data_IF_287316871757
#
_entry.id   IF_287316871757
#
_cell.length_a   1.000
_cell.length_b   1.000
_cell.length_c   1.000
_cell.angle_alpha   90.00
_cell.angle_beta   90.00
_cell.angle_gamma   90.00
#
_symmetry.space_group_name_H-M   'P 1'
#
loop_
_entity.id
_entity.type
_entity.pdbx_description
1 polymer ?
#
# COMPACT_ATOMS: atom_id res chain seq x y z
N UNK A 1 2.74 -10.42 23.65
CA UNK A 1 2.54 -9.70 22.57
C UNK A 1 0.64 -9.27 22.97
N UNK A 2 0.73 -7.80 22.90
CA UNK A 2 -0.28 -7.63 22.80
C UNK A 2 -1.64 -7.55 22.24
N UNK A 3 -2.82 -7.79 22.84
CA UNK A 3 -3.80 -8.03 21.97
C UNK A 3 -4.19 -6.74 20.90
N UNK A 4 -3.91 -5.86 21.26
CA UNK A 4 -4.75 -4.40 20.50
C UNK A 4 -3.39 -4.07 19.60
N UNK A 5 -2.03 -4.44 20.08
CA UNK A 5 -1.36 -4.09 18.89
C UNK A 5 -1.49 -5.34 17.68
N UNK A 6 -1.86 -6.43 17.73
CA UNK A 6 -2.31 -7.39 17.03
C UNK A 6 -3.41 -7.24 16.17
N UNK A 7 -4.56 -6.88 16.77
CA UNK A 7 -5.59 -5.92 15.97
C UNK A 7 -5.32 -4.68 15.24
N UNK A 8 -4.37 -3.86 15.53
CA UNK A 8 -3.49 -3.20 14.57
C UNK A 8 -3.14 -3.67 13.84
N UNK A 9 -2.27 -4.48 14.20
CA UNK A 9 -1.72 -4.85 12.46
C UNK A 9 -2.87 -5.38 11.89
N UNK A 10 -3.64 -6.48 12.04
CA UNK A 10 -4.35 -6.53 11.43
C UNK A 10 -5.47 -5.56 10.35
N UNK A 11 -5.26 -4.98 11.29
CA UNK A 11 -6.24 -3.32 10.65
C UNK A 11 -4.89 -2.22 9.33
N UNK A 12 -4.17 -2.62 9.87
CA UNK A 12 -3.17 -1.68 9.09
C UNK A 12 -2.47 -2.53 7.88
N UNK A 13 -2.22 -3.88 7.57
CA UNK A 13 -2.25 -5.01 6.47
C UNK A 13 -2.63 -4.51 5.71
N UNK A 14 -3.76 -4.34 5.17
CA UNK A 14 -4.17 -4.02 3.80
C UNK A 14 -3.79 -2.72 3.09
N UNK A 15 -3.16 -1.38 4.15
CA UNK A 15 -2.70 -0.16 3.63
C UNK A 15 -0.84 -0.59 3.66
N UNK A 16 -0.32 -1.64 4.50
CA UNK A 16 1.23 -1.97 4.36
C UNK A 16 1.48 -2.58 3.17
N UNK A 17 0.62 -3.38 2.25
CA UNK A 17 0.31 -4.35 1.33
C UNK A 17 0.44 -3.18 -0.16
N UNK A 18 -0.65 -1.81 0.28
CA UNK A 18 -0.78 -0.83 -1.07
C UNK A 18 0.54 -0.13 -1.03
N UNK A 19 1.24 0.01 0.41
CA UNK A 19 2.53 1.12 0.26
C UNK A 19 3.88 0.29 -0.38
N UNK A 20 4.06 -0.69 -0.06
CA UNK A 20 4.77 -2.22 -0.83
C UNK A 20 4.44 -2.34 -2.11
N UNK A 21 3.85 -2.77 -2.85
CA UNK A 21 3.29 -2.73 -3.95
C UNK A 21 3.03 -0.99 -4.93
N UNK A 22 3.17 0.20 -4.10
CA UNK A 22 3.50 1.51 -4.46
C UNK A 22 5.27 1.36 -5.05
N UNK A 23 5.83 1.05 -3.52
CA UNK A 23 7.28 1.08 -3.87
C UNK A 23 7.77 0.36 -4.81
N UNK A 24 7.56 -1.04 -4.55
CA UNK A 24 8.21 -2.03 -5.97
C UNK A 24 7.56 -1.29 -7.47
N UNK A 25 6.55 -0.91 -7.24
CA UNK A 25 6.21 -0.31 -8.82
C UNK A 25 7.22 1.11 -9.28
N UNK A 26 7.04 1.88 -8.29
CA UNK A 26 8.05 2.86 -8.36
C UNK A 26 9.54 2.69 -8.79
N UNK A 27 10.20 1.47 -7.81
CA UNK A 27 11.48 1.11 -8.22
C UNK A 27 11.46 0.35 -9.88
N UNK A 28 10.92 -0.16 -10.07
CA UNK A 28 10.63 -0.60 -11.93
C UNK A 28 10.28 0.40 -12.39
N UNK A 29 9.66 1.26 -12.09
CA UNK A 29 9.67 2.76 -13.31
C UNK A 29 10.99 3.31 -12.92
N UNK A 30 11.20 3.84 -11.97
CA UNK A 30 12.43 4.99 -11.65
C UNK A 30 13.60 4.26 -12.51
N UNK A 31 14.10 2.99 -12.70
CA UNK A 31 14.98 2.72 -13.72
C UNK A 31 14.23 3.11 -14.93
N UNK A 32 13.28 2.05 -15.44
CA UNK A 32 13.09 2.88 -16.97
C UNK A 32 12.50 4.03 -17.54
N UNK A 33 12.58 5.26 -16.23
CA UNK A 33 11.92 6.14 -16.73
C UNK A 33 13.51 6.91 -16.98
N UNK A 34 14.26 6.84 -15.53
CA UNK A 34 15.46 7.39 -15.67
C UNK A 34 16.64 7.16 -16.65
N UNK A 35 16.46 5.96 -16.67
CA UNK A 35 17.15 5.66 -18.63
C UNK A 35 16.60 5.75 -19.84
N UNK A 36 15.07 6.14 -19.87
CA UNK A 36 14.39 7.17 -20.83
C UNK A 36 14.35 8.45 -21.05
N UNK A 37 14.32 8.98 -20.10
CA UNK A 37 14.32 10.65 -19.75
C UNK A 37 12.94 10.90 -19.11
N UNK A 38 11.60 9.90 -19.19
CA UNK A 38 10.60 10.49 -19.26
C UNK A 38 9.72 10.96 -18.37
N UNK A 39 8.68 11.61 -18.07
CA UNK A 39 7.99 12.80 -17.42
C UNK A 39 7.40 11.55 -16.22
N UNK A 40 6.78 12.03 -15.22
CA UNK A 40 6.17 11.02 -14.37
C UNK A 40 4.95 10.46 -14.68
N UNK A 41 4.68 9.21 -14.28
CA UNK A 41 3.61 8.04 -14.81
C UNK A 41 2.29 8.17 -13.65
N UNK A 42 1.64 8.06 -14.43
CA UNK A 42 0.32 7.54 -13.52
C UNK A 42 0.22 6.63 -12.90
N UNK A 43 0.19 6.21 -11.39
CA UNK A 43 0.31 4.73 -10.73
C UNK A 43 -1.33 3.92 -10.77
N UNK A 44 -1.92 3.25 -11.45
CA UNK A 44 -3.07 2.37 -11.20
C UNK A 44 -3.01 1.14 -10.46
N UNK A 45 -3.60 1.00 -8.87
CA UNK A 45 -3.37 -0.48 -8.29
C UNK A 45 -4.54 -1.33 -8.20
N UNK A 46 -4.71 -2.43 -9.07
CA UNK A 46 -6.22 -2.68 -9.03
C UNK A 46 -5.52 -4.40 -8.49
N UNK A 47 -6.69 -4.92 -7.54
CA UNK A 47 -6.97 -6.17 -6.89
C UNK A 47 -7.16 -7.64 -8.39
N UNK A 48 -6.74 -8.46 -8.09
CA UNK A 48 -7.42 -9.45 -9.60
C UNK A 48 -7.75 -10.53 -8.49
N UNK A 49 -8.70 -10.95 -9.11
CA UNK A 49 -9.11 -12.52 -8.30
C UNK A 49 -8.38 -13.68 -9.27
N UNK A 50 -8.03 -14.48 -9.00
CA UNK A 50 -6.66 -15.24 -9.54
C UNK A 50 -7.34 -16.45 -10.27
N UNK A 51 -8.97 -16.76 -9.65
CA UNK A 51 -10.01 -18.14 -10.48
C UNK A 51 -11.12 -17.16 -11.19
N UNK A 52 -11.35 -15.85 -10.82
CA UNK A 52 -12.97 -15.50 -11.04
C UNK A 52 -12.37 -14.19 -12.22
N UNK A 53 -11.34 -13.90 -12.62
CA UNK A 53 -10.55 -12.44 -13.08
C UNK A 53 -10.95 -11.18 -12.71
N UNK A 54 -11.92 -11.10 -11.63
CA UNK A 54 -12.71 -10.05 -11.15
C UNK A 54 -11.48 -9.02 -10.99
N UNK A 55 -11.57 -8.10 -10.99
CA UNK A 55 -10.69 -6.94 -11.22
C UNK A 55 -11.55 -5.84 -9.91
N UNK A 56 -10.63 -5.09 -9.48
CA UNK A 56 -11.11 -4.22 -8.54
C UNK A 56 -10.38 -3.62 -8.16
N UNK A 57 -10.72 -1.91 -7.89
CA UNK A 57 -9.61 -0.67 -7.30
C UNK A 57 -9.07 -1.13 -5.98
N UNK A 58 -7.73 -1.51 -6.05
CA UNK A 58 -7.44 -1.82 -4.17
C UNK A 58 -7.57 -0.35 -3.59
N UNK A 59 -7.85 0.59 -4.45
CA UNK A 59 -7.87 1.93 -3.34
C UNK A 59 -9.34 2.72 -3.90
N UNK A 60 -10.53 2.49 -3.49
CA UNK A 60 -11.15 3.66 -3.52
C UNK A 60 -11.64 4.07 -2.17
N UNK A 61 -12.08 5.39 -1.81
CA UNK A 61 -11.73 6.33 -0.89
C UNK A 61 -10.61 6.72 -0.80
N UNK A 62 -10.09 7.71 -1.42
CA UNK A 62 -8.83 8.49 -0.33
C UNK A 62 -9.93 9.35 0.60
N UNK A 63 -8.94 9.41 1.77
CA UNK A 63 -10.00 10.23 2.77
C UNK A 63 -8.87 11.21 3.03
N UNK A 64 -7.58 11.49 2.40
CA UNK A 64 -6.26 12.24 2.50
C UNK A 64 -6.21 13.11 1.03
N UNK A 65 -6.73 14.37 1.31
CA UNK A 65 -6.68 15.65 0.70
C UNK A 65 -5.48 15.82 -0.73
N UNK A 66 -4.06 15.09 -0.44
CA UNK A 66 -3.08 15.33 -1.62
C UNK A 66 -3.26 14.28 -2.63
N UNK A 67 -4.09 12.85 -2.27
CA UNK A 67 -4.68 12.34 -3.33
C UNK A 67 -5.68 11.91 -3.42
N UNK A 68 -6.52 13.05 -3.91
CA UNK A 68 -8.11 13.11 -3.90
C UNK A 68 -8.28 13.32 -5.81
N UNK A 69 -6.77 13.57 -6.19
CA UNK A 69 -6.90 14.41 -8.04
C UNK A 69 -7.23 12.90 -9.21
N UNK A 70 -7.17 11.68 -8.63
CA UNK A 70 -7.14 9.97 -9.44
C UNK A 70 -8.60 9.27 -8.78
N UNK A 71 -9.73 9.99 -8.27
CA UNK A 71 -10.77 8.63 -8.33
C UNK A 71 -11.15 8.04 -9.81
N UNK A 72 -10.10 6.76 -9.67
CA UNK A 72 -10.26 5.75 -11.25
C UNK A 72 -10.98 5.01 -11.34
N UNK A 73 -11.95 4.55 -11.86
CA UNK A 73 -12.62 3.53 -11.86
C UNK A 73 -12.17 2.16 -12.79
N UNK A 74 -12.68 1.01 -12.79
CA UNK A 74 -12.35 -0.38 -13.67
C UNK A 74 -12.71 0.05 -14.91
N UNK A 75 -13.14 1.19 -15.47
CA UNK A 75 -14.10 1.17 -16.82
C UNK A 75 -13.10 2.34 -17.41
N UNK A 76 -12.05 3.13 -16.61
CA UNK A 76 -11.32 4.43 -16.89
C UNK A 76 -10.04 3.13 -17.48
N UNK A 77 -9.62 2.18 -16.49
CA UNK A 77 -8.42 1.65 -16.69
C UNK A 77 -8.82 0.51 -17.86
N UNK A 78 -9.56 -0.09 -17.66
CA UNK A 78 -10.31 -1.10 -19.47
C UNK A 78 -10.17 -0.07 -20.69
N UNK A 79 -10.62 1.08 -20.36
CA UNK A 79 -10.30 1.84 -21.40
C UNK A 79 -8.82 2.68 -21.92
N UNK A 80 -8.17 2.37 -21.15
CA UNK A 80 -6.36 2.66 -21.19
C UNK A 80 -5.96 1.67 -21.58
N UNK A 81 -6.39 0.22 -21.43
CA UNK A 81 -5.88 -1.05 -21.91
C UNK A 81 -6.51 -1.29 -23.08
N UNK A 82 -7.93 -0.96 -24.04
CA UNK A 82 -8.34 -0.80 -24.67
C UNK A 82 -7.87 0.39 -26.18
N UNK A 83 -6.62 1.27 -25.66
CA UNK A 83 -6.87 2.69 -26.71
C UNK A 83 -5.50 3.29 -26.31
N UNK A 84 -4.32 2.15 -26.05
CA UNK A 84 -2.99 2.64 -25.46
C UNK A 84 -2.10 1.75 -26.13
N UNK A 85 -0.69 2.63 -26.86
CA UNK A 85 0.36 1.41 -26.64
C UNK A 85 0.56 0.76 -25.39
N UNK A 86 0.98 -0.36 -25.84
CA UNK A 86 2.05 -1.10 -25.06
C UNK A 86 3.18 -0.83 -24.75
N UNK A 87 4.32 -0.69 -23.99
CA UNK A 87 5.59 0.05 -23.62
C UNK A 87 6.49 -1.10 -22.82
N UNK A 88 5.90 -1.77 -21.74
CA UNK A 88 6.63 -2.63 -21.17
C UNK A 88 5.44 -3.40 -19.85
N UNK A 89 6.18 -4.75 -19.66
CA UNK A 89 5.44 -5.57 -18.96
C UNK A 89 6.80 -6.04 -17.98
N UNK A 90 6.67 -6.16 -16.67
CA UNK A 90 7.35 -6.63 -15.51
C UNK A 90 6.36 -7.87 -15.10
N UNK A 91 6.95 -9.11 -14.08
CA UNK A 91 5.88 -9.73 -13.29
C UNK A 91 6.98 -9.98 -12.41
N UNK A 92 6.28 -10.24 -11.29
CA UNK A 92 6.77 -10.41 -9.57
C UNK A 92 6.39 -11.94 -9.48
N UNK A 93 6.36 -12.34 -8.64
CA UNK A 93 5.40 -13.42 -7.83
C UNK A 93 4.42 -12.56 -7.37
N UNK A 94 3.14 -13.25 -8.16
CA UNK A 94 2.17 -13.07 -7.88
C UNK A 94 1.13 -11.28 -8.54
N UNK A 95 2.67 -10.65 -8.78
CA UNK A 95 1.83 -9.07 -9.26
C UNK A 95 2.53 -8.89 -10.37
N UNK A 96 2.34 -8.06 -11.19
CA UNK A 96 2.52 -7.69 -12.63
C UNK A 96 2.28 -5.95 -12.20
N UNK A 97 3.17 -5.37 -13.49
CA UNK A 97 3.03 -4.00 -13.64
C UNK A 97 3.23 -3.87 -14.96
N UNK A 98 2.21 -3.19 -15.83
CA UNK A 98 2.38 -2.57 -17.37
C UNK A 98 2.20 -1.34 -17.37
N UNK A 99 3.12 -1.39 -17.95
CA UNK A 99 3.09 0.60 -18.79
C UNK A 99 2.79 0.64 -19.97
N UNK A 100 1.80 1.94 -20.09
CA UNK A 100 0.91 2.07 -21.53
C UNK A 100 1.40 3.66 -21.51
N UNK A 101 1.55 4.24 -22.94
CA UNK A 101 1.11 5.64 -23.13
C UNK A 101 -0.19 5.89 -23.92
N UNK A 102 -0.82 6.96 -23.12
CA UNK A 102 -2.11 7.42 -23.15
C UNK A 102 -1.85 8.75 -23.27
N UNK A 103 -2.51 9.50 -24.63
CA UNK A 103 -2.70 10.76 -25.25
C UNK A 103 -1.06 11.65 -24.80
N UNK A 104 -0.19 11.03 -24.18
CA UNK A 104 1.10 12.05 -24.44
C UNK A 104 1.61 11.94 -22.42
N UNK A 105 0.51 10.88 -21.73
CA UNK A 105 0.62 10.61 -20.59
C UNK A 105 1.28 9.18 -20.60
N UNK A 106 2.00 8.60 -19.61
CA UNK A 106 2.39 7.01 -19.39
C UNK A 106 1.69 6.84 -17.53
N UNK A 107 1.01 5.61 -18.27
CA UNK A 107 0.12 5.31 -17.17
C UNK A 107 0.76 3.71 -17.04
N UNK A 108 0.83 3.46 -15.27
CA UNK A 108 1.37 2.40 -15.35
C UNK A 108 0.09 1.45 -14.36
N UNK A 109 -0.08 0.36 -14.38
CA UNK A 109 -1.42 -0.67 -14.28
C UNK A 109 -0.59 -2.10 -13.34
N UNK A 110 -0.81 -1.73 -12.18
CA UNK A 110 -0.33 -2.96 -11.51
C UNK A 110 -1.42 -3.76 -11.13
N UNK A 111 -1.48 -5.46 -11.42
CA UNK A 111 -2.05 -6.31 -11.46
C UNK A 111 -1.79 -7.02 -9.69
N UNK A 112 -2.35 -6.72 -8.60
CA UNK A 112 -2.24 -7.63 -7.14
C UNK A 112 -2.71 -9.08 -7.09
N UNK A 113 -2.50 -10.13 -7.27
CA UNK A 113 -3.68 -11.82 -6.85
C UNK A 113 -3.85 -11.26 -5.88
N UNK A 114 -5.30 -11.58 -5.02
CA UNK A 114 -5.60 -11.75 -4.56
C UNK A 114 -5.11 -13.03 -3.07
N UNK A 115 -3.93 -13.88 -3.76
CA UNK A 115 -3.24 -14.55 -2.87
C UNK A 115 -2.13 -14.15 -2.71
N UNK A 116 -1.20 -13.06 -3.16
CA UNK A 116 0.05 -12.20 -2.65
C UNK A 116 -0.63 -11.63 -1.59
N UNK A 117 -1.95 -11.88 -1.10
CA UNK A 117 -2.50 -10.94 0.14
C UNK A 117 -2.10 -11.27 1.41
N UNK A 118 -0.75 -12.69 1.63
CA UNK A 118 -0.61 -12.55 2.83
C UNK A 118 0.79 -11.72 3.46
N UNK A 119 0.80 -10.91 3.73
CA UNK A 119 1.44 -10.38 4.96
C UNK A 119 0.54 -10.57 6.00
N UNK A 120 0.88 -11.91 6.79
CA UNK A 120 0.57 -12.35 7.86
C UNK A 120 0.53 -10.81 9.10
N UNK A 121 -0.41 -10.41 9.59
CA UNK A 121 -0.12 -9.51 10.67
C UNK A 121 0.71 -9.64 11.59
N UNK A 122 1.43 -10.70 11.79
CA UNK A 122 2.94 -11.24 12.05
C UNK A 122 4.14 -10.50 11.48
N UNK A 123 4.28 -10.48 10.10
CA UNK A 123 5.29 -10.12 9.69
C UNK A 123 5.18 -8.66 9.44
N UNK A 124 4.58 -8.11 10.14
CA UNK A 124 4.29 -6.52 10.49
C UNK A 124 5.14 -6.14 11.68
N UNK A 125 6.12 -5.47 11.64
CA UNK A 125 7.10 -5.49 13.21
C UNK A 125 6.30 -3.96 14.02
N UNK A 126 6.42 -3.84 14.97
CA UNK A 126 6.09 -2.76 15.72
C UNK A 126 6.49 -1.41 15.35
N UNK A 127 7.72 -1.29 14.27
CA UNK A 127 8.40 -0.37 14.14
C UNK A 127 7.82 -0.40 13.03
N UNK A 128 7.50 -1.22 12.25
CA UNK A 128 6.69 -0.43 10.79
C UNK A 128 5.02 -0.12 11.24
N UNK A 129 4.66 -0.79 11.76
CA UNK A 129 3.22 -0.36 12.30
C UNK A 129 3.39 1.55 12.84
N UNK A 130 4.36 2.06 14.00
CA UNK A 130 4.44 2.82 14.60
C UNK A 130 4.60 4.18 13.31
N UNK A 131 5.89 3.50 12.45
CA UNK A 131 5.80 4.37 11.40
C UNK A 131 4.78 4.75 10.65
N UNK A 132 4.07 3.73 10.05
CA UNK A 132 2.65 3.79 9.50
C UNK A 132 1.56 4.62 10.40
N UNK A 133 1.43 4.68 11.51
CA UNK A 133 0.63 5.24 12.30
C UNK A 133 0.74 6.90 12.41
N UNK A 134 2.57 6.82 12.29
CA UNK A 134 3.16 8.50 12.21
C UNK A 134 2.53 8.99 10.81
N UNK A 135 2.79 8.64 10.06
CA UNK A 135 2.52 9.05 8.69
C UNK A 135 1.20 9.15 8.51
N UNK A 136 0.66 8.56 8.56
CA UNK A 136 -1.05 8.51 8.41
C UNK A 136 -1.43 10.14 9.52
N UNK A 137 -0.86 10.42 10.94
CA UNK A 137 -1.19 11.14 11.36
C UNK A 137 -0.96 12.31 10.89
N UNK A 138 0.28 12.77 10.07
CA UNK A 138 0.00 13.74 8.66
C UNK A 138 -0.72 14.07 8.13
N UNK A 139 -1.22 13.24 7.76
CA UNK A 139 -2.16 13.30 6.32
C UNK A 139 -3.75 12.81 6.86
N UNK A 140 -4.10 12.84 8.02
CA UNK A 140 -5.56 12.38 8.45
C UNK A 140 -6.56 13.68 8.93
N UNK A 141 -7.87 13.54 9.00
CA UNK A 141 -8.69 14.92 9.79
C UNK A 141 -8.16 14.96 11.14
N UNK A 142 -8.77 15.34 12.27
CA UNK A 142 -8.68 15.56 13.67
C UNK A 142 -9.12 14.02 13.95
N UNK A 143 -10.13 13.72 13.92
CA UNK A 143 -10.68 12.56 14.58
C UNK A 143 -9.66 10.90 14.26
N UNK A 144 -8.88 11.33 13.29
CA UNK A 144 -7.81 10.26 12.34
C UNK A 144 -6.64 10.62 12.91
N UNK A 145 -6.31 11.68 13.55
CA UNK A 145 -5.21 11.65 13.84
C UNK A 145 -5.14 11.74 15.41
N UNK A 146 -6.45 11.83 16.35
CA UNK A 146 -6.40 11.48 17.04
C UNK A 146 -6.56 9.72 17.70
N UNK A 147 -7.01 8.97 17.15
CA UNK A 147 -7.19 8.02 16.80
C UNK A 147 -5.43 6.83 16.74
N UNK A 148 -4.91 7.56 15.28
CA UNK A 148 -3.67 7.15 15.49
C UNK A 148 -2.76 7.77 16.63
N UNK A 149 -2.50 8.73 17.45
CA UNK A 149 -2.08 8.85 18.32
C UNK A 149 -2.33 8.00 19.45
N UNK A 150 -3.54 7.82 20.02
CA UNK A 150 -4.08 6.87 20.94
C UNK A 150 -3.61 5.29 20.42
N UNK A 151 -3.55 5.00 19.45
CA UNK A 151 -2.68 3.84 18.91
C UNK A 151 -1.34 3.87 19.34
N UNK A 152 -0.53 4.64 19.03
CA UNK A 152 0.98 4.86 19.29
C UNK A 152 0.90 4.32 20.91
N UNK A 153 0.42 5.55 21.69
CA UNK A 153 0.50 5.58 23.26
C UNK A 153 0.30 4.12 23.27
N UNK A 154 -0.81 3.49 23.15
CA UNK A 154 -1.23 1.74 23.36
C UNK A 154 -0.13 0.86 23.15
N UNK A 155 0.53 0.83 22.01
CA UNK A 155 1.78 0.07 22.04
C UNK A 155 3.06 0.64 22.59
N UNK A 156 2.97 1.98 22.50
CA UNK A 156 4.22 2.31 24.03
C UNK A 156 3.98 1.79 25.20
N UNK A 157 2.70 1.59 25.48
CA UNK A 157 2.67 1.21 26.88
C UNK A 157 2.89 -0.56 26.84
N UNK A 158 2.27 -1.24 26.13
CA UNK A 158 2.23 -2.68 25.83
C UNK A 158 3.92 -3.09 25.75
N UNK A 159 4.51 -1.98 25.02
CA UNK A 159 6.06 -2.67 24.98
C UNK A 159 6.84 -2.39 26.62
N UNK A 160 6.24 -1.53 27.25
CA UNK A 160 7.29 -0.91 28.19
C UNK A 160 6.74 -1.99 29.23
N UNK A 161 5.86 -2.63 29.18
CA UNK A 161 4.95 -3.77 29.68
C UNK A 161 5.94 -4.98 29.42
N UNK A 162 6.15 -5.29 28.82
CA UNK A 162 6.63 -6.54 28.20
C UNK A 162 8.39 -6.18 28.86
N UNK A 163 8.52 -5.43 28.46
CA UNK A 163 10.03 -4.82 29.03
C UNK A 163 10.48 -5.42 30.85
N UNK A 164 9.06 -4.59 31.15
CA UNK A 164 9.17 -4.88 32.79
C UNK A 164 8.90 -6.23 32.68
N UNK A 165 8.00 -6.94 32.36
CA UNK A 165 8.44 -8.54 33.04
C UNK A 165 9.33 -9.15 32.41
N UNK A 166 9.87 -8.87 31.71
CA UNK A 166 11.12 -10.22 31.04
C UNK A 166 12.42 -9.51 32.27
N UNK A 167 12.66 -8.09 32.76
CA UNK A 167 13.39 -7.95 33.65
C UNK A 167 13.14 -8.47 35.36
N UNK A 168 11.61 -8.62 35.05
CA UNK A 168 11.52 -9.24 36.56
C UNK A 168 12.20 -11.21 36.78
N UNK A 169 11.63 -11.05 35.08
CA UNK A 169 12.17 -13.20 35.07
C UNK A 169 13.88 -13.08 35.35
N UNK A 170 14.46 -12.34 35.15
CA UNK A 170 15.80 -12.72 35.19
C UNK A 170 16.65 -11.94 36.24
N UNK A 171 15.67 -10.83 37.14
CA UNK A 171 16.80 -11.51 38.68
C UNK A 171 16.12 -11.80 39.36
#
# INVERSE_FOLDING_TARGET
MGQVTDMLKEAYAPRKRYLDLQFWANEILATYFTDNKLPPCLLFIRKVHPLSGEKQPLISKSSSKSLKKFSWTLSDVERIESQTDFLFKANDFQCSIVLYQHKNKYVAIVDADLRSFYIQATDISNTELKTLLEKEIQTRGFFGRFQNKCALATIEEEEREEQTKQQKIVG
#
